data_IF_930628612878
#
_entry.id   IF_930628612878
#
_cell.length_a   1.000
_cell.length_b   1.000
_cell.length_c   1.000
_cell.angle_alpha   90.00
_cell.angle_beta   90.00
_cell.angle_gamma   90.00
#
_symmetry.space_group_name_H-M   'P 1'
#
loop_
_entity.id
_entity.type
_entity.pdbx_description
1 polymer ?
#
# COMPACT_ATOMS: atom_id res chain seq x y z
N UNK A 1 -5.75 -13.34 17.05
CA UNK A 1 -5.40 -12.56 16.17
C UNK A 1 -4.23 -12.01 15.80
N UNK A 2 -3.40 -11.25 17.65
CA UNK A 2 -2.36 -10.76 17.37
C UNK A 2 -0.90 -11.80 17.09
N UNK A 3 -0.62 -12.97 17.83
CA UNK A 3 0.20 -13.21 17.45
C UNK A 3 -0.38 -14.61 16.22
N UNK A 4 -1.02 -14.67 15.74
CA UNK A 4 -1.14 -15.04 14.15
C UNK A 4 -0.41 -13.51 13.69
N UNK A 5 -0.90 -12.36 13.15
CA UNK A 5 -0.68 -11.32 12.53
C UNK A 5 0.54 -11.15 12.90
N UNK A 6 1.39 -11.18 13.74
CA UNK A 6 2.94 -11.33 14.23
C UNK A 6 3.79 -11.97 13.77
N UNK A 7 2.92 -13.44 13.53
CA UNK A 7 4.15 -14.34 12.75
C UNK A 7 3.89 -14.62 11.10
N UNK A 8 2.99 -13.70 10.38
CA UNK A 8 2.70 -14.11 9.09
C UNK A 8 3.92 -12.14 9.61
N UNK A 9 4.82 -11.49 10.10
CA UNK A 9 5.59 -10.53 10.14
C UNK A 9 4.55 -9.17 10.40
N UNK A 10 3.55 -9.06 10.30
CA UNK A 10 2.91 -7.93 10.56
C UNK A 10 2.77 -7.44 12.35
N UNK A 11 3.48 -6.57 12.15
CA UNK A 11 3.60 -5.63 13.84
C UNK A 11 2.72 -4.96 14.44
N UNK A 12 2.56 -4.21 13.14
CA UNK A 12 1.70 -2.94 13.21
C UNK A 12 0.32 -2.78 13.15
N UNK A 13 -0.28 -2.82 14.16
CA UNK A 13 -2.18 -3.24 14.05
C UNK A 13 -2.96 -1.97 15.12
N UNK A 14 -4.08 -1.69 14.63
CA UNK A 14 -5.25 -1.52 15.64
C UNK A 14 -6.27 -1.25 15.11
N UNK A 15 -7.24 -1.90 16.06
CA UNK A 15 -8.30 -1.71 16.07
C UNK A 15 -9.46 -0.59 16.51
N UNK A 16 -10.30 -0.04 15.86
CA UNK A 16 -11.62 0.87 15.77
C UNK A 16 -12.95 0.56 15.59
N UNK A 17 -13.80 0.70 15.96
CA UNK A 17 -15.22 0.67 15.68
C UNK A 17 -15.54 1.28 14.35
N UNK A 18 -16.32 0.46 13.29
CA UNK A 18 -16.48 1.07 12.05
C UNK A 18 -17.67 2.25 12.16
N UNK A 19 -18.00 3.04 12.93
CA UNK A 19 -18.45 3.74 12.97
C UNK A 19 -17.56 5.19 13.27
N UNK A 20 -16.47 5.15 13.41
CA UNK A 20 -15.19 6.16 13.55
C UNK A 20 -14.96 6.54 12.02
N UNK A 21 -15.15 5.13 11.03
CA UNK A 21 -14.54 5.44 9.87
C UNK A 21 -14.98 5.96 8.89
N UNK A 22 -14.49 6.70 8.01
CA UNK A 22 -15.03 7.28 6.68
C UNK A 22 -15.86 6.36 5.60
N UNK A 23 -16.99 5.64 5.64
CA UNK A 23 -17.63 5.11 4.60
C UNK A 23 -17.49 5.50 3.28
N UNK A 24 -16.06 4.65 2.05
CA UNK A 24 -16.44 5.24 0.84
C UNK A 24 -17.28 4.41 -0.23
N UNK A 25 -17.46 3.02 -0.11
CA UNK A 25 -18.04 2.14 -0.64
C UNK A 25 -18.96 0.72 0.03
N UNK A 26 -19.87 1.78 0.66
CA UNK A 26 -20.61 1.05 1.30
C UNK A 26 -21.48 -0.69 0.86
N UNK A 27 -21.80 -0.44 -0.42
CA UNK A 27 -22.14 -1.53 -1.35
C UNK A 27 -21.19 -3.22 -0.59
N UNK A 28 -19.43 -2.61 -0.24
CA UNK A 28 -18.64 -3.64 0.17
C UNK A 28 -19.11 -4.26 1.21
N UNK A 29 -19.17 -3.29 1.92
CA UNK A 29 -19.88 -3.63 3.98
C UNK A 29 -21.06 -4.65 3.28
N UNK A 30 -22.01 -4.50 2.83
CA UNK A 30 -23.41 -4.99 2.55
C UNK A 30 -23.02 -6.39 1.81
N UNK A 31 -22.41 -6.37 0.54
CA UNK A 31 -22.21 -7.57 0.35
C UNK A 31 -21.38 -8.40 0.96
N UNK A 32 -20.07 -7.89 2.04
CA UNK A 32 -19.59 -8.97 3.53
C UNK A 32 -20.89 -9.13 4.42
N UNK A 33 -22.01 -8.79 4.31
CA UNK A 33 -23.27 -8.84 5.49
C UNK A 33 -22.52 -8.47 6.68
N UNK A 34 -21.89 -7.16 6.80
CA UNK A 34 -21.39 -6.40 8.11
C UNK A 34 -22.54 -5.54 8.23
N UNK A 35 -22.41 -5.62 9.52
CA UNK A 35 -23.12 -4.95 10.77
C UNK A 35 -22.61 -3.17 10.28
N UNK A 36 -23.55 -1.73 10.86
CA UNK A 36 -22.48 -0.61 11.27
C UNK A 36 -21.77 -0.97 12.73
N UNK A 37 -21.68 -2.22 13.73
CA UNK A 37 -21.23 -2.24 14.35
C UNK A 37 -20.04 -2.42 14.40
N UNK A 38 -19.47 -3.29 13.14
CA UNK A 38 -18.56 -3.94 12.89
C UNK A 38 -17.14 -3.14 13.69
N UNK A 39 -16.20 -4.25 14.31
CA UNK A 39 -15.01 -4.00 14.46
C UNK A 39 -13.51 -3.97 13.19
N UNK A 40 -12.76 -2.72 12.93
CA UNK A 40 -12.39 -2.45 12.05
C UNK A 40 -10.67 -2.47 12.36
N UNK A 41 -9.99 -3.76 11.89
CA UNK A 41 -8.77 -3.96 12.43
C UNK A 41 -7.52 -3.39 10.80
N UNK A 42 -6.82 -2.31 11.67
CA UNK A 42 -6.13 -1.93 10.58
C UNK A 42 -4.55 -2.24 10.64
N UNK A 43 -4.17 -2.60 9.31
CA UNK A 43 -2.68 -3.73 9.41
C UNK A 43 -1.93 -2.93 8.29
N UNK A 44 -0.63 -2.40 8.90
CA UNK A 44 0.24 -1.62 7.98
C UNK A 44 1.21 -3.45 7.93
N UNK A 45 1.30 -3.32 6.15
CA UNK A 45 2.23 -4.34 5.22
C UNK A 45 3.29 -3.89 4.83
N UNK A 46 4.63 -3.51 5.65
CA UNK A 46 5.69 -3.23 4.97
C UNK A 46 5.90 -3.87 3.64
N UNK A 47 6.65 -3.01 3.14
CA UNK A 47 7.15 -3.90 1.88
C UNK A 47 8.58 -3.17 1.36
N UNK A 48 9.41 -2.56 2.29
CA UNK A 48 10.48 -2.21 2.21
C UNK A 48 11.77 -3.70 2.23
N UNK A 49 12.42 -3.79 1.65
CA UNK A 49 13.44 -4.65 1.80
C UNK A 49 14.92 -4.09 1.40
N UNK A 50 15.74 -4.69 1.77
CA UNK A 50 17.51 -4.12 1.72
C UNK A 50 17.75 -4.28 -0.09
N UNK A 51 17.01 -4.69 -0.48
CA UNK A 51 16.85 -4.83 -2.26
C UNK A 51 16.70 -3.21 -2.74
N UNK A 52 17.76 -2.89 -3.30
CA UNK A 52 16.86 -1.14 -3.95
C UNK A 52 16.55 -1.13 -5.78
N UNK A 53 15.40 -1.14 -5.95
CA UNK A 53 15.03 -1.05 -7.43
C UNK A 53 15.68 0.06 -8.23
N UNK A 54 15.99 0.09 -9.47
CA UNK A 54 16.75 0.91 -10.12
C UNK A 54 15.74 2.13 -11.01
N UNK A 55 15.00 1.42 -11.74
CA UNK A 55 13.73 2.09 -12.55
C UNK A 55 12.54 1.43 -12.37
N UNK A 56 12.52 1.04 -10.75
CA UNK A 56 10.78 0.64 -10.81
C UNK A 56 10.64 1.34 -9.45
N UNK A 57 9.20 1.46 -8.54
CA UNK A 57 9.29 1.52 -6.96
C UNK A 57 9.59 0.43 -6.22
N UNK A 58 9.96 0.59 -5.03
CA UNK A 58 9.56 -0.20 -3.74
C UNK A 58 8.71 -1.26 -3.85
N UNK A 59 7.53 -0.56 -3.85
CA UNK A 59 6.02 -1.36 -3.80
C UNK A 59 6.08 -2.46 -4.93
N UNK A 60 6.24 -1.96 -6.23
CA UNK A 60 6.49 -2.97 -7.93
C UNK A 60 7.40 -4.09 -7.61
N UNK A 61 8.63 -3.95 -6.84
CA UNK A 61 9.79 -4.55 -6.79
C UNK A 61 9.56 -5.91 -5.97
N UNK A 62 8.78 -6.00 -5.28
CA UNK A 62 7.82 -6.93 -4.43
C UNK A 62 6.80 -7.64 -4.91
N UNK A 63 6.45 -8.79 -4.59
CA UNK A 63 5.36 -9.77 -5.08
C UNK A 63 3.68 -8.94 -4.54
N UNK A 64 2.95 -9.19 -5.94
CA UNK A 64 1.85 -8.60 -5.30
C UNK A 64 1.16 -8.62 -4.50
N UNK A 65 0.66 -7.88 -3.31
CA UNK A 65 0.36 -7.81 -2.12
C UNK A 65 -1.16 -8.11 -1.78
N UNK A 66 -1.65 -8.38 -3.22
CA UNK A 66 -2.99 -8.49 -3.39
C UNK A 66 -3.36 -10.09 -2.92
N UNK A 67 -2.40 -10.83 -3.80
CA UNK A 67 -1.91 -12.13 -3.29
C UNK A 67 -1.28 -12.51 -1.84
N UNK A 68 -1.35 -11.65 -1.26
CA UNK A 68 -0.51 -11.58 0.55
C UNK A 68 -1.72 -11.71 1.19
N UNK A 69 -3.16 -11.13 1.03
CA UNK A 69 -4.14 -10.29 1.39
C UNK A 69 -4.53 -11.68 1.41
N UNK A 70 -4.82 -12.32 -0.04
CA UNK A 70 -6.35 -13.70 -0.25
C UNK A 70 -5.38 -14.52 1.01
N UNK A 71 -4.21 -15.25 1.04
CA UNK A 71 -3.25 -15.35 1.97
C UNK A 71 -3.82 -15.57 3.08
N UNK A 72 -3.40 -14.35 3.18
CA UNK A 72 -4.07 -13.78 5.11
C UNK A 72 -5.59 -14.25 4.82
N UNK A 73 -6.56 -13.84 4.58
CA UNK A 73 -8.19 -14.14 4.59
C UNK A 73 -8.23 -15.31 4.85
N UNK A 74 -7.05 -16.13 4.12
CA UNK A 74 -7.29 -17.58 4.34
C UNK A 74 -7.50 -18.43 5.96
N UNK A 75 -5.79 -17.60 6.31
CA UNK A 75 -5.19 -17.45 7.65
C UNK A 75 -5.56 -17.24 8.50
N UNK A 76 -6.75 -15.76 8.28
CA UNK A 76 -7.71 -15.30 9.22
C UNK A 76 -9.06 -15.96 9.65
N UNK A 77 -9.35 -16.81 8.68
CA UNK A 77 -10.12 -18.01 8.20
C UNK A 77 -10.34 -18.93 9.49
N UNK A 78 -8.89 -19.37 9.20
CA UNK A 78 -8.57 -21.11 10.44
C UNK A 78 -8.66 -20.40 11.72
N UNK A 79 -8.44 -19.37 11.63
CA UNK A 79 -8.40 -18.68 13.28
C UNK A 79 -9.52 -18.78 13.49
N UNK A 80 -10.34 -18.05 12.88
CA UNK A 80 -11.76 -17.81 13.71
C UNK A 80 -12.48 -19.26 13.79
N UNK A 81 -12.69 -19.94 12.71
CA UNK A 81 -12.66 -21.34 12.47
C UNK A 81 -12.16 -22.04 14.03
N UNK A 82 -10.99 -22.20 14.32
CA UNK A 82 -10.22 -22.62 15.52
C UNK A 82 -10.60 -21.70 16.74
N UNK A 83 -11.60 -20.90 17.02
CA UNK A 83 -11.91 -19.92 17.93
C UNK A 83 -13.45 -20.43 18.21
N UNK A 84 -13.95 -21.17 17.44
CA UNK A 84 -15.42 -21.07 17.20
C UNK A 84 -16.18 -19.87 17.38
N UNK A 85 -15.53 -18.64 16.51
CA UNK A 85 -16.09 -17.59 15.76
C UNK A 85 -17.08 -17.19 14.79
N UNK A 86 -17.95 -17.30 14.79
CA UNK A 86 -19.02 -17.34 13.39
C UNK A 86 -19.41 -16.13 13.01
N UNK A 87 -18.65 -15.03 13.21
CA UNK A 87 -18.97 -13.79 12.34
C UNK A 87 -18.60 -13.43 10.88
N UNK A 88 -19.35 -12.76 10.74
CA UNK A 88 -19.30 -11.65 8.97
C UNK A 88 -18.03 -11.21 9.43
N UNK A 89 -17.42 -11.29 7.80
CA UNK A 89 -16.00 -11.00 7.97
C UNK A 89 -15.53 -10.45 6.61
N UNK A 90 -14.72 -9.46 6.37
CA UNK A 90 -14.19 -9.28 4.94
C UNK A 90 -12.71 -8.51 5.22
N UNK A 91 -11.86 -9.17 4.50
CA UNK A 91 -10.60 -8.70 4.27
C UNK A 91 -10.16 -7.90 3.04
N UNK A 92 -9.79 -6.39 3.10
CA UNK A 92 -9.93 -5.76 2.33
C UNK A 92 -8.56 -5.38 2.03
N UNK A 93 -8.20 -4.38 1.14
CA UNK A 93 -6.64 -3.14 0.23
C UNK A 93 -7.26 -2.58 -0.70
N UNK A 94 -7.23 -1.73 -0.86
CA UNK A 94 -7.35 -0.92 -1.84
C UNK A 94 -8.67 -0.46 -2.30
N UNK A 95 -9.26 -1.71 -2.82
CA UNK A 95 -10.34 -1.88 -2.91
C UNK A 95 -11.14 -2.15 -1.78
N UNK A 96 -10.96 -0.96 -0.78
CA UNK A 96 -11.68 -0.83 0.55
C UNK A 96 -13.18 -0.53 0.40
N UNK A 97 -14.04 -0.54 1.30
CA UNK A 97 -15.47 0.04 2.00
C UNK A 97 -15.02 1.53 2.83
N UNK A 98 -13.61 1.59 3.16
CA UNK A 98 -13.73 2.89 4.21
C UNK A 98 -12.08 3.61 3.44
N UNK A 99 -12.06 4.66 3.54
CA UNK A 99 -11.34 5.62 4.06
C UNK A 99 -9.79 4.60 4.43
N UNK A 100 -8.78 3.89 4.09
CA UNK A 100 -7.95 3.01 4.65
C UNK A 100 -6.82 4.29 5.15
N UNK A 101 -6.19 5.56 4.75
CA UNK A 101 -5.76 6.29 5.26
C UNK A 101 -5.61 7.24 6.21
N UNK A 102 -7.25 7.77 6.28
CA UNK A 102 -7.84 7.80 7.72
C UNK A 102 -8.45 6.59 8.25
N UNK A 103 -8.38 5.59 8.29
CA UNK A 103 -8.25 4.65 9.16
C UNK A 103 -7.44 4.46 10.14
N UNK A 104 -6.40 4.06 9.03
CA UNK A 104 -5.03 3.59 9.77
C UNK A 104 -4.52 5.07 10.47
N UNK A 105 -4.59 6.18 10.15
CA UNK A 105 -4.51 7.94 11.31
C UNK A 105 -5.23 7.28 12.41
N UNK A 106 -6.80 7.02 12.08
CA UNK A 106 -7.15 7.01 13.96
C UNK A 106 -7.58 5.58 14.34
N UNK A 107 -6.60 4.48 13.74
CA UNK A 107 -6.52 3.88 14.97
C UNK A 107 -4.92 3.77 15.37
N UNK A 108 -4.38 4.64 15.20
CA UNK A 108 -3.01 5.48 15.63
C UNK A 108 -2.14 4.81 14.86
N UNK A 109 -1.92 4.15 13.41
CA UNK A 109 -1.09 3.56 13.11
C UNK A 109 0.18 4.68 12.47
N UNK A 110 -0.11 6.17 12.12
CA UNK A 110 0.92 6.83 12.09
C UNK A 110 -0.38 8.21 11.47
N UNK A 111 0.55 8.85 10.84
CA UNK A 111 0.06 10.40 10.00
C UNK A 111 -0.02 10.38 8.80
N UNK A 112 -1.24 11.31 8.13
CA UNK A 112 -0.70 11.81 6.82
C UNK A 112 0.09 12.90 6.34
N UNK A 113 1.02 12.35 5.95
CA UNK A 113 2.12 13.12 4.89
C UNK A 113 1.36 13.98 3.91
N UNK A 114 2.16 15.38 3.71
CA UNK A 114 2.20 16.15 2.82
C UNK A 114 1.60 15.46 0.98
N UNK A 115 2.59 14.70 1.23
CA UNK A 115 2.56 13.62 0.07
C UNK A 115 1.52 12.95 -0.34
N UNK A 116 0.30 13.24 0.78
CA UNK A 116 -0.93 12.29 0.75
C UNK A 116 -0.53 10.74 0.92
N UNK A 117 0.20 10.36 1.77
CA UNK A 117 0.54 8.84 1.77
C UNK A 117 0.36 8.98 3.78
N UNK A 118 0.53 7.26 4.46
CA UNK A 118 0.13 7.43 5.65
C UNK A 118 1.62 7.20 5.94
N UNK A 119 2.01 7.78 6.83
CA UNK A 119 4.00 7.55 7.24
C UNK A 119 3.50 7.27 8.74
N UNK A 120 4.02 5.86 8.91
CA UNK A 120 4.65 5.19 10.41
C UNK A 120 6.12 6.03 10.58
N UNK A 121 5.81 5.84 11.93
CA UNK A 121 7.16 6.08 12.74
C UNK A 121 8.23 4.73 12.18
N UNK A 122 7.83 3.67 12.34
CA UNK A 122 8.92 2.57 12.26
C UNK A 122 8.98 2.74 10.93
N UNK A 123 8.06 1.73 9.97
CA UNK A 123 7.84 1.76 8.57
C UNK A 123 8.13 2.63 7.60
N UNK A 124 7.92 4.48 7.82
CA UNK A 124 7.61 4.99 7.14
C UNK A 124 6.14 5.19 5.88
N UNK A 125 6.64 5.79 4.67
CA UNK A 125 5.26 5.38 4.29
C UNK A 125 5.53 4.06 2.91
N UNK A 126 6.82 3.20 3.62
CA UNK A 126 6.49 2.12 2.58
C UNK A 126 5.80 0.95 3.46
N UNK A 127 4.53 1.42 3.21
CA UNK A 127 3.64 0.53 3.81
C UNK A 127 2.17 0.12 2.55
N UNK A 128 1.81 -0.98 2.71
CA UNK A 128 0.38 -1.05 2.13
C UNK A 128 -0.41 -1.31 3.38
N UNK A 129 -1.74 -0.53 3.11
CA UNK A 129 -2.71 -0.28 3.80
C UNK A 129 -3.48 -1.79 3.68
N UNK A 130 -4.23 -2.59 4.65
CA UNK A 130 -4.90 -3.71 5.01
C UNK A 130 -5.94 -3.50 6.13
N UNK A 131 -7.04 -4.05 6.10
CA UNK A 131 -7.95 -4.11 6.83
C UNK A 131 -8.78 -5.08 7.07
N UNK A 132 -8.74 -5.60 7.98
CA UNK A 132 -9.84 -6.93 8.55
C UNK A 132 -11.27 -6.11 8.98
N UNK A 133 -12.53 -6.01 8.58
CA UNK A 133 -13.67 -5.60 9.02
C UNK A 133 -14.39 -6.71 9.45
N UNK A 134 -14.67 -7.15 11.03
CA UNK A 134 -15.59 -8.02 11.33
C UNK A 134 -16.92 -7.63 12.42
N UNK A 135 -18.02 -8.47 12.75
CA UNK A 135 -19.04 -8.17 13.47
C UNK A 135 -18.66 -8.94 14.90
N UNK A 136 -17.80 -8.67 15.14
CA UNK A 136 -17.23 -9.50 16.56
C UNK A 136 -16.41 -8.27 17.70
N UNK A 137 -16.67 -8.40 18.68
CA UNK A 137 -16.24 -7.29 19.30
C UNK A 137 -14.51 -7.85 19.26
N UNK A 138 -13.36 -6.90 19.57
CA UNK A 138 -12.11 -7.00 19.30
C UNK A 138 -11.68 -8.03 20.49
N UNK A 139 -12.09 -8.14 21.66
CA UNK A 139 -11.80 -9.10 23.12
C UNK A 139 -11.78 -10.29 22.23
N UNK A 140 -12.76 -11.08 22.15
CA UNK A 140 -13.12 -11.95 21.12
C UNK A 140 -12.10 -12.94 20.52
N UNK A 141 -11.12 -11.67 19.75
CA UNK A 141 -9.92 -12.26 18.21
C UNK A 141 -8.99 -12.06 19.41
N UNK A 142 -8.45 -11.19 20.54
CA UNK A 142 -7.45 -11.19 21.20
C UNK A 142 -6.71 -9.47 20.75
N UNK A 143 -8.12 -9.02 20.55
CA UNK A 143 -7.39 -7.94 20.42
C UNK A 143 -8.27 -6.50 21.28
N UNK A 144 -7.79 -5.51 21.64
CA UNK A 144 -8.72 -4.14 22.10
C UNK A 144 -8.82 -3.15 21.05
N UNK A 145 -9.47 -2.09 21.18
CA UNK A 145 -9.51 -1.43 20.72
C UNK A 145 -8.58 0.16 21.03
N UNK A 146 -7.67 0.61 20.14
CA UNK A 146 -7.04 1.72 19.79
C UNK A 146 -7.68 2.69 20.16
N UNK A 147 -6.87 3.11 21.79
CA UNK A 147 -6.99 4.72 22.17
C UNK A 147 -6.00 5.79 21.34
N UNK A 148 -6.20 7.16 20.40
CA UNK A 148 -5.55 7.34 19.89
C UNK A 148 -5.35 8.82 20.48
N UNK A 149 -5.02 9.32 21.60
CA UNK A 149 -5.16 10.45 22.15
C UNK A 149 -4.28 12.00 21.46
N UNK A 150 -3.29 10.77 21.04
CA UNK A 150 -2.10 12.51 20.53
C UNK A 150 -2.28 11.96 18.79
N UNK A 151 -3.30 13.03 18.25
CA UNK A 151 -3.04 12.85 16.28
C UNK A 151 -2.02 13.69 15.71
N UNK A 152 -0.51 12.39 15.45
CA UNK A 152 0.72 13.00 14.95
C UNK A 152 0.12 13.51 13.91
N UNK A 153 1.37 14.66 13.54
CA UNK A 153 1.14 15.46 12.04
C UNK A 153 2.61 15.53 11.44
N UNK A 154 2.56 15.49 10.12
CA UNK A 154 3.71 15.83 9.44
C UNK A 154 4.56 17.22 9.50
N UNK A 155 5.37 16.87 9.58
CA UNK A 155 6.49 18.23 10.36
C UNK A 155 6.66 19.40 8.98
N UNK A 156 5.95 19.40 8.12
CA UNK A 156 5.93 20.39 7.34
C UNK A 156 7.26 20.41 6.47
N UNK A 157 8.16 20.31 6.22
CA UNK A 157 9.58 20.44 5.96
C UNK A 157 9.69 20.66 4.54
N UNK A 158 7.90 19.92 3.24
CA UNK A 158 8.38 20.05 2.05
C UNK A 158 9.10 19.74 1.29
N UNK A 159 9.91 18.87 2.01
CA UNK A 159 10.98 17.75 1.26
C UNK A 159 10.11 17.29 0.12
N UNK A 160 9.20 16.52 0.21
CA UNK A 160 8.19 16.54 -0.83
C UNK A 160 8.00 16.99 -1.84
N UNK A 161 7.21 17.83 -1.74
CA UNK A 161 6.73 18.83 -2.93
C UNK A 161 8.17 19.50 -3.54
N UNK A 162 9.57 19.69 -2.61
CA UNK A 162 10.30 20.16 -3.55
C UNK A 162 11.05 19.44 -4.69
N UNK A 163 11.19 18.49 -4.07
CA UNK A 163 11.97 16.78 -4.74
C UNK A 163 10.62 16.58 -6.21
N UNK A 164 9.90 16.50 -5.93
CA UNK A 164 8.60 15.70 -7.12
C UNK A 164 8.58 16.57 -8.57
N UNK A 165 8.97 15.54 -9.36
CA UNK A 165 9.70 16.05 -10.59
C UNK A 165 8.25 16.74 -11.56
N UNK A 166 6.69 15.91 -10.81
CA UNK A 166 5.80 16.69 -11.84
C UNK A 166 5.10 17.41 -10.63
N UNK A 167 6.02 18.43 -9.69
CA UNK A 167 5.16 19.45 -8.47
C UNK A 167 3.95 18.97 -8.43
N UNK A 168 3.31 17.91 -8.49
CA UNK A 168 1.75 17.36 -8.04
C UNK A 168 1.73 17.63 -6.54
N UNK A 169 2.66 18.29 -5.58
CA UNK A 169 2.89 18.37 -3.85
C UNK A 169 2.97 19.81 -4.05
N UNK A 170 3.06 20.41 -4.94
CA UNK A 170 3.00 22.01 -4.76
C UNK A 170 1.48 22.81 -4.01
N UNK A 171 2.09 23.53 -2.69
CA UNK A 171 0.57 23.98 -2.25
C UNK A 171 0.21 25.48 -3.05
N UNK A 172 0.97 26.14 -3.60
CA UNK A 172 0.29 27.02 -4.03
C UNK A 172 -0.36 26.97 -5.58
N UNK A 173 0.33 25.64 -6.34
CA UNK A 173 -0.10 25.49 -7.74
C UNK A 173 -0.11 23.92 -8.08
N UNK A 174 -0.94 23.23 -7.18
CA UNK A 174 -0.90 21.55 -6.85
C UNK A 174 -1.28 21.28 -8.81
N UNK A 175 -1.17 20.59 -9.65
CA UNK A 175 -0.77 19.70 -10.33
C UNK A 175 -2.15 18.58 -9.96
N UNK A 176 -2.59 18.20 -10.72
CA UNK A 176 -3.21 17.11 -10.50
C UNK A 176 -2.57 15.60 -10.50
N UNK A 177 -3.24 14.69 -9.36
CA UNK A 177 -2.09 13.81 -8.88
C UNK A 177 -2.44 12.68 -10.65
N UNK A 178 -3.29 12.71 -11.37
CA UNK A 178 -2.59 11.50 -12.73
C UNK A 178 -1.78 12.39 -13.93
N UNK A 179 -0.78 13.28 -12.91
CA UNK A 179 0.24 14.17 -13.70
C UNK A 179 1.31 13.74 -12.69
N UNK A 180 1.06 12.68 -11.83
CA UNK A 180 2.33 11.95 -10.74
C UNK A 180 2.98 11.27 -11.13
N UNK A 181 4.16 11.34 -11.46
CA UNK A 181 4.99 10.41 -12.41
C UNK A 181 4.90 9.06 -12.12
N UNK A 182 4.41 8.24 -10.76
CA UNK A 182 4.20 7.34 -10.48
C UNK A 182 2.44 6.77 -11.45
N UNK A 183 1.47 7.92 -11.56
CA UNK A 183 0.75 7.78 -12.42
C UNK A 183 0.81 7.67 -13.76
N UNK A 184 1.54 8.18 -14.17
CA UNK A 184 2.12 8.66 -15.87
C UNK A 184 2.59 7.26 -16.01
N UNK A 185 3.70 6.53 -15.42
CA UNK A 185 4.40 5.17 -15.50
C UNK A 185 2.85 4.49 -15.74
N UNK A 186 1.80 4.25 -15.13
CA UNK A 186 0.66 3.57 -15.22
C UNK A 186 -0.45 3.81 -15.69
N UNK A 187 -0.45 4.94 -17.20
CA UNK A 187 -1.05 5.42 -17.94
C UNK A 187 -1.25 4.31 -19.39
N UNK A 188 -2.57 4.25 -19.73
CA UNK A 188 -2.81 3.20 -20.60
C UNK A 188 -2.47 3.84 -22.26
N UNK A 189 -2.61 3.55 -23.60
CA UNK A 189 -1.99 4.73 -24.67
C UNK A 189 -0.54 5.19 -24.82
N UNK A 190 -0.65 5.94 -25.59
CA UNK A 190 0.83 6.86 -25.71
C UNK A 190 0.91 7.75 -24.56
N UNK A 191 2.01 8.36 -24.52
CA UNK A 191 2.29 9.09 -23.72
C UNK A 191 2.59 10.40 -23.94
N UNK A 192 2.41 12.16 -23.63
CA UNK A 192 2.87 12.81 -24.24
C UNK A 192 4.97 13.14 -23.89
N UNK A 193 4.68 14.26 -25.25
CA UNK A 193 6.33 14.20 -25.46
C UNK A 193 7.20 14.33 -23.45
N UNK A 194 6.18 15.73 -22.64
CA UNK A 194 6.39 16.27 -21.42
C UNK A 194 6.87 14.21 -20.67
N UNK A 195 5.72 13.77 -21.04
CA UNK A 195 5.29 12.44 -19.74
C UNK A 195 6.70 11.59 -20.07
N UNK A 196 7.00 11.61 -21.02
CA UNK A 196 8.45 10.66 -21.53
C UNK A 196 9.40 10.88 -21.03
N UNK A 197 9.48 12.63 -21.47
CA UNK A 197 10.62 13.13 -20.93
C UNK A 197 10.54 13.42 -18.98
N UNK A 198 9.89 12.94 -18.60
CA UNK A 198 9.56 12.96 -16.98
C UNK A 198 10.13 11.55 -16.89
N UNK A 199 9.96 10.68 -17.13
CA UNK A 199 10.48 8.92 -17.26
C UNK A 199 11.86 9.06 -17.21
N UNK A 200 12.50 9.72 -18.66
CA UNK A 200 13.55 9.07 -19.01
C UNK A 200 14.69 10.08 -17.62
N UNK A 201 14.63 10.90 -17.52
CA UNK A 201 15.02 12.28 -16.55
C UNK A 201 15.19 11.60 -15.32
N UNK A 202 13.99 10.65 -14.79
CA UNK A 202 13.89 9.97 -13.55
C UNK A 202 14.15 8.53 -13.44
N UNK A 203 14.84 8.06 -14.80
CA UNK A 203 14.90 6.38 -15.01
C UNK A 203 14.15 6.02 -14.49
N UNK A 204 12.74 6.00 -14.61
CA UNK A 204 11.48 5.23 -13.85
C UNK A 204 10.94 4.76 -15.46
N UNK A 205 10.56 3.25 -14.95
CA UNK A 205 9.60 2.52 -16.24
C UNK A 205 8.64 2.14 -15.34
N UNK A 206 8.43 2.31 -13.73
CA UNK A 206 6.87 1.94 -13.30
C UNK A 206 6.69 1.98 -11.99
N UNK A 207 5.97 3.15 -11.44
CA UNK A 207 5.48 3.88 -9.89
C UNK A 207 7.06 4.73 -9.69
N UNK A 208 6.84 5.58 -8.36
CA UNK A 208 7.75 6.18 -8.33
C UNK A 208 7.91 6.64 -6.78
N UNK A 209 9.15 6.17 -6.11
CA UNK A 209 9.40 6.31 -4.62
C UNK A 209 9.95 7.91 -4.36
N UNK A 210 10.14 8.72 -5.16
CA UNK A 210 10.77 10.35 -5.09
C UNK A 210 10.22 10.91 -3.66
N UNK A 211 8.94 11.21 -3.51
CA UNK A 211 8.41 11.96 -2.53
C UNK A 211 8.82 10.72 -1.08
N UNK A 212 8.50 9.63 -0.70
CA UNK A 212 9.09 8.87 0.11
C UNK A 212 10.15 8.77 0.31
N UNK A 213 11.33 8.84 -0.27
CA UNK A 213 12.96 8.65 -0.60
C UNK A 213 13.47 9.84 0.41
N UNK A 214 12.67 10.72 -0.01
CA UNK A 214 13.21 12.55 0.73
C UNK A 214 12.57 12.54 1.80
N UNK A 215 11.92 11.64 2.56
CA UNK A 215 10.58 12.22 3.32
C UNK A 215 11.99 12.10 4.78
N UNK A 216 12.49 12.75 5.51
CA UNK A 216 12.91 12.92 7.22
C UNK A 216 12.74 11.37 7.56
N UNK A 217 11.46 10.78 7.38
CA UNK A 217 10.90 9.69 8.25
C UNK A 217 11.48 8.43 7.56
N UNK A 218 11.86 8.62 6.56
CA UNK A 218 12.77 7.20 5.79
C UNK A 218 13.97 6.95 6.23
N UNK A 219 14.90 8.34 6.99
CA UNK A 219 16.27 7.52 7.60
C UNK A 219 15.85 6.42 8.19
N UNK A 220 15.34 6.06 9.27
CA UNK A 220 15.12 5.23 9.97
C UNK A 220 14.20 4.22 9.68
N UNK A 221 13.96 3.96 9.18
CA UNK A 221 12.77 2.79 8.44
C UNK A 221 13.17 1.64 8.51
N UNK A 222 12.45 0.81 9.36
CA UNK A 222 12.79 -0.17 9.27
C UNK A 222 12.34 -1.34 7.48
N UNK A 223 13.03 -2.67 7.55
CA UNK A 223 13.23 -3.20 6.77
C UNK A 223 11.52 -4.15 7.13
N UNK A 224 11.02 -4.67 5.87
CA UNK A 224 9.96 -5.64 5.94
C UNK A 224 10.27 -6.70 7.14
N UNK A 225 9.33 -7.28 8.02
CA UNK A 225 9.73 -8.64 8.32
C UNK A 225 8.41 -9.89 7.72
N UNK A 226 7.38 -9.73 6.66
CA UNK A 226 6.42 -10.19 6.14
C UNK A 226 7.53 -10.95 5.09
N UNK A 227 7.53 -12.33 5.45
CA UNK A 227 8.63 -13.55 4.57
C UNK A 227 8.53 -13.29 3.04
N UNK A 228 6.73 -13.12 2.93
CA UNK A 228 5.94 -13.38 1.05
C UNK A 228 7.12 -11.97 0.29
N UNK A 229 7.25 -10.73 0.95
CA UNK A 229 7.76 -9.97 0.31
C UNK A 229 9.20 -9.86 -0.05
N UNK A 230 9.66 -10.78 0.37
CA UNK A 230 11.33 -10.79 0.35
C UNK A 230 11.74 -11.70 -0.56
N UNK A 231 10.21 -12.39 -0.64
CA UNK A 231 10.84 -13.20 -2.01
C UNK A 231 10.54 -12.99 -3.45
N UNK A 232 11.33 -13.42 -4.40
CA UNK A 232 11.63 -13.35 -5.70
C UNK A 232 11.59 -11.85 -6.02
N UNK A 233 12.29 -10.93 -5.54
CA UNK A 233 12.66 -9.52 -5.44
C UNK A 233 13.19 -8.88 -6.79
N UNK A 234 12.33 -8.30 -7.54
CA UNK A 234 12.99 -7.59 -8.79
C UNK A 234 13.31 -6.58 -8.86
N UNK A 235 14.56 -6.19 -8.96
CA UNK A 235 15.54 -4.76 -8.89
C UNK A 235 15.46 -4.01 -10.43
N UNK A 236 15.91 -4.54 -11.03
CA UNK A 236 15.87 -3.45 -12.63
C UNK A 236 14.70 -4.58 -13.55
N UNK A 237 13.69 -3.74 -14.02
CA UNK A 237 12.61 -4.33 -15.15
C UNK A 237 13.78 -3.94 -16.40
N UNK A 238 13.86 -5.20 -17.36
CA UNK A 238 14.02 -5.15 -18.88
C UNK A 238 13.29 -5.28 -19.67
N UNK A 239 12.92 -5.40 -21.00
CA UNK A 239 12.16 -6.12 -22.07
C UNK A 239 12.21 -7.71 -22.02
N UNK A 240 13.41 -8.16 -22.25
CA UNK A 240 13.62 -9.76 -22.00
C UNK A 240 13.27 -10.14 -20.58
N UNK A 241 13.44 -9.77 -19.33
CA UNK A 241 12.50 -10.00 -17.97
C UNK A 241 11.35 -10.20 -18.28
N UNK A 242 10.55 -9.13 -19.05
CA UNK A 242 9.10 -9.22 -19.12
C UNK A 242 8.54 -9.78 -20.02
N UNK A 243 9.24 -9.72 -21.39
CA UNK A 243 8.90 -10.91 -22.22
C UNK A 243 8.90 -12.72 -22.23
N UNK A 244 9.94 -12.55 -21.12
CA UNK A 244 10.37 -14.01 -20.63
C UNK A 244 9.65 -14.54 -19.31
N UNK A 245 8.89 -13.43 -18.93
CA UNK A 245 7.78 -13.96 -17.79
C UNK A 245 6.47 -15.40 -18.27
N UNK A 246 6.55 -16.06 -17.39
CA UNK A 246 5.40 -16.92 -17.74
C UNK A 246 3.95 -15.96 -17.42
N UNK A 247 2.94 -16.34 -17.70
CA UNK A 247 1.39 -15.34 -17.14
C UNK A 247 1.57 -15.44 -15.78
N UNK A 248 1.72 -16.83 -15.39
CA UNK A 248 1.43 -16.77 -13.82
C UNK A 248 2.89 -15.97 -13.19
N UNK A 249 4.21 -16.24 -13.63
CA UNK A 249 5.15 -14.64 -12.63
C UNK A 249 4.14 -13.88 -13.00
N UNK A 250 4.51 -13.33 -14.29
CA UNK A 250 3.74 -11.55 -14.47
C UNK A 250 2.27 -11.39 -13.66
N UNK A 251 1.77 -12.43 -13.61
CA UNK A 251 0.53 -11.96 -12.43
C UNK A 251 0.57 -11.88 -11.28
N UNK A 252 1.73 -12.58 -10.75
CA UNK A 252 2.36 -12.35 -9.37
C UNK A 252 2.66 -11.20 -8.84
N UNK A 253 2.83 -10.20 -9.55
CA UNK A 253 3.82 -8.48 -9.82
C UNK A 253 2.58 -7.70 -9.85
N UNK A 254 2.65 -6.40 -8.77
CA UNK A 254 1.88 -5.49 -8.52
C UNK A 254 1.94 -4.90 -9.73
N UNK A 255 2.26 -4.52 -10.65
CA UNK A 255 2.61 -4.22 -12.14
C UNK A 255 1.71 -4.65 -13.26
N UNK A 256 1.34 -6.15 -13.03
CA UNK A 256 0.18 -6.74 -13.93
C UNK A 256 -0.71 -6.54 -14.36
N UNK A 257 -1.24 -5.47 -13.77
CA UNK A 257 -3.07 -5.05 -13.55
C UNK A 257 -3.04 -4.26 -15.12
N UNK A 258 -2.19 -3.63 -15.74
CA UNK A 258 -2.05 -2.78 -16.94
C UNK A 258 -1.80 -3.89 -18.26
N UNK A 259 -0.93 -5.01 -17.92
CA UNK A 259 -0.65 -5.86 -19.09
C UNK A 259 1.07 -5.50 -19.12
N UNK A 260 1.60 -6.60 -20.21
CA UNK A 260 3.08 -6.49 -20.14
C UNK A 260 2.99 -5.17 -21.49
N UNK A 261 2.21 -4.68 -22.29
CA UNK A 261 2.12 -3.90 -23.75
C UNK A 261 2.56 -2.24 -22.47
N UNK A 262 1.97 -1.74 -21.46
CA UNK A 262 2.31 -0.33 -20.53
C UNK A 262 4.15 -0.35 -20.29
N UNK A 263 4.44 -1.42 -19.69
CA UNK A 263 5.71 -1.83 -19.43
C UNK A 263 6.77 -1.85 -20.25
N UNK A 264 6.51 -2.58 -21.89
CA UNK A 264 7.11 -2.70 -22.57
C UNK A 264 7.38 -1.25 -23.05
N UNK A 265 6.21 -0.58 -23.50
CA UNK A 265 6.46 0.67 -23.82
C UNK A 265 7.41 1.57 -23.18
N UNK A 266 6.91 1.84 -21.81
CA UNK A 266 7.89 2.17 -20.63
C UNK A 266 9.49 2.48 -21.06
N UNK A 267 9.48 0.94 -21.03
CA UNK A 267 11.03 0.51 -21.24
C UNK A 267 11.92 0.91 -22.71
N UNK A 268 10.46 1.01 -23.79
CA UNK A 268 11.45 1.93 -24.88
C UNK A 268 11.52 2.94 -24.99
N UNK A 269 11.15 3.98 -24.00
CA UNK A 269 11.53 5.64 -23.72
C UNK A 269 12.58 5.21 -22.72
N UNK A 270 13.02 4.70 -21.62
CA UNK A 270 13.92 4.38 -21.06
C UNK A 270 15.40 4.29 -21.54
N UNK A 271 15.18 3.37 -22.61
CA UNK A 271 16.73 2.89 -23.60
C UNK A 271 16.79 4.38 -24.25
#
# INVERSE_FOLDING_TARGET
MRELLKNEGIDVVGAIPLSRCKITKKYLLERAGLSDNACVVMMLLPYRTQKRPTNLSVYASVRDYHKFVDYLRERITDFLVAKGEDASFGVFADHSPIDEVHASCIAGLGFIGDNGLLINEKYSSFVFLCELIIDTAPEKIGLEYTTCDEVKRCIGCGACARACPSNCMDKTDPRPKSECLSAITQKKGELSEHERALMLENNTVWGCDICQNVCPYTKNAEYTKIPYFKKEIITTLTKELIEGMSDEEFNSRAFSWRGKQALIRNLEISN
#
